data_IF_373930492370
#
_entry.id   IF_373930492370
#
_cell.length_a   1.000
_cell.length_b   1.000
_cell.length_c   1.000
_cell.angle_alpha   90.00
_cell.angle_beta   90.00
_cell.angle_gamma   90.00
#
_symmetry.space_group_name_H-M   'P 1'
#
loop_
_entity.id
_entity.type
_entity.pdbx_description
1 polymer ?
#
# COMPACT_ATOMS: atom_id res chain seq x y z
N UNK A 1 -21.34 -15.71 26.91
CA UNK A 1 -22.24 -15.51 25.61
C UNK A 1 -21.31 -16.59 24.66
N UNK A 2 -21.25 -17.76 24.66
CA UNK A 2 -21.16 -18.61 23.71
C UNK A 2 -21.68 -17.75 22.58
N UNK A 3 -20.30 -17.42 21.10
CA UNK A 3 -20.99 -17.28 19.78
C UNK A 3 -20.43 -18.45 19.23
N UNK A 4 -21.68 -19.21 18.28
CA UNK A 4 -21.16 -20.20 17.69
C UNK A 4 -21.23 -19.68 16.14
N UNK A 5 -20.18 -19.61 15.48
CA UNK A 5 -19.28 -18.88 14.26
C UNK A 5 -19.57 -19.25 12.88
N UNK A 6 -19.95 -20.70 13.38
CA UNK A 6 -19.93 -22.10 12.38
C UNK A 6 -20.79 -21.73 11.16
N UNK A 7 -20.18 -21.02 9.90
CA UNK A 7 -20.92 -20.54 8.68
C UNK A 7 -20.99 -22.08 7.74
N UNK A 8 -22.02 -22.31 7.13
CA UNK A 8 -22.60 -23.49 6.11
C UNK A 8 -21.38 -23.30 5.10
N UNK A 9 -20.70 -24.50 4.31
CA UNK A 9 -20.10 -24.26 3.22
C UNK A 9 -20.52 -24.63 1.91
N UNK A 10 -20.12 -23.90 1.20
CA UNK A 10 -20.96 -24.24 -0.13
C UNK A 10 -20.52 -25.83 -0.59
N UNK A 11 -19.02 -26.23 -0.40
CA UNK A 11 -18.79 -27.73 -0.64
C UNK A 11 -18.36 -28.67 0.54
N UNK A 12 -19.69 -28.68 1.32
CA UNK A 12 -19.56 -29.63 2.74
C UNK A 12 -18.98 -31.39 2.53
N UNK A 13 -19.40 -31.76 0.91
CA UNK A 13 -18.99 -32.60 0.84
C UNK A 13 -17.14 -33.06 1.23
N UNK A 14 -16.63 -31.56 0.71
CA UNK A 14 -15.20 -32.05 0.43
C UNK A 14 -14.46 -31.62 1.35
N UNK A 15 -13.30 -32.54 1.61
CA UNK A 15 -12.58 -32.15 2.82
C UNK A 15 -11.43 -30.94 3.02
N UNK A 16 -11.47 -29.81 3.74
CA UNK A 16 -10.46 -29.16 4.02
C UNK A 16 -9.76 -29.13 3.75
N UNK A 17 -8.40 -28.23 3.51
CA UNK A 17 -7.11 -28.45 2.96
C UNK A 17 -6.04 -28.36 3.65
N UNK A 18 -6.31 -27.82 4.73
CA UNK A 18 -5.53 -27.37 6.11
C UNK A 18 -4.31 -26.26 5.87
N UNK A 19 -3.87 -26.76 6.22
CA UNK A 19 -2.30 -25.30 6.51
C UNK A 19 -2.57 -24.16 6.86
N UNK A 20 -1.48 -23.19 6.56
CA UNK A 20 -1.10 -21.91 7.28
C UNK A 20 -1.09 -21.17 6.48
N UNK A 21 -1.90 -19.61 6.85
CA UNK A 21 -2.44 -18.94 5.66
C UNK A 21 -0.93 -17.68 6.02
N UNK A 22 -0.47 -17.06 5.55
CA UNK A 22 0.62 -15.77 5.80
C UNK A 22 1.89 -16.41 6.29
N UNK A 23 1.97 -17.60 6.46
CA UNK A 23 3.58 -18.21 7.06
C UNK A 23 4.85 -17.13 6.98
N UNK A 24 4.51 -16.37 5.50
CA UNK A 24 6.27 -15.36 5.91
C UNK A 24 5.05 -14.53 4.94
N UNK A 25 5.79 -12.91 5.27
CA UNK A 25 5.04 -11.87 3.83
C UNK A 25 4.90 -11.80 3.03
N UNK A 26 5.79 -12.80 1.92
CA UNK A 26 5.78 -13.34 0.52
C UNK A 26 4.49 -14.01 0.19
N UNK A 27 4.40 -15.21 1.04
CA UNK A 27 3.33 -15.83 1.09
C UNK A 27 1.86 -15.55 1.00
N UNK A 28 1.88 -14.31 1.24
CA UNK A 28 0.27 -13.03 1.10
C UNK A 28 0.77 -12.02 0.15
N UNK A 29 0.27 -12.05 -1.09
CA UNK A 29 0.88 -11.05 -1.94
C UNK A 29 -0.44 -9.96 -2.49
N UNK A 30 -0.54 -8.62 -1.99
CA UNK A 30 -1.84 -8.17 -2.59
C UNK A 30 -1.52 -6.90 -3.91
N UNK A 31 -2.04 -6.89 -4.54
CA UNK A 31 -1.59 -5.46 -5.49
C UNK A 31 -2.66 -4.62 -5.93
N UNK A 32 -2.27 -3.68 -5.47
CA UNK A 32 -3.81 -2.60 -6.05
C UNK A 32 -4.13 -2.75 -7.31
N UNK A 33 -5.45 -2.76 -7.41
CA UNK A 33 -5.77 -2.02 -8.76
C UNK A 33 -6.58 -0.77 -8.62
N UNK A 34 -6.36 0.55 -9.18
CA UNK A 34 -6.49 1.54 -9.14
C UNK A 34 -8.04 1.72 -9.88
N UNK A 35 -8.84 2.73 -9.59
CA UNK A 35 -9.93 3.07 -10.03
C UNK A 35 -9.34 3.83 -11.60
N UNK A 36 -8.93 4.28 -11.55
CA UNK A 36 -8.42 5.15 -13.01
C UNK A 36 -6.43 5.55 -12.53
N UNK A 37 -5.95 5.61 -13.59
CA UNK A 37 -4.65 5.82 -13.84
C UNK A 37 -4.48 7.71 -13.87
N UNK A 38 -2.94 7.40 -13.43
CA UNK A 38 -2.70 9.21 -13.18
C UNK A 38 -2.55 9.84 -14.64
N UNK A 39 -3.05 11.21 -14.62
CA UNK A 39 -3.62 11.61 -16.08
C UNK A 39 -2.52 12.41 -16.56
N UNK A 40 -1.22 11.97 -15.82
CA UNK A 40 -0.09 12.63 -16.18
C UNK A 40 -0.20 14.52 -16.01
N UNK A 41 -0.71 14.75 -15.51
CA UNK A 41 -0.64 16.03 -15.41
C UNK A 41 -1.74 16.27 -13.94
N UNK A 42 -0.79 17.67 -13.02
CA UNK A 42 -1.73 18.18 -11.75
C UNK A 42 -0.57 18.53 -10.70
N UNK A 43 -1.58 18.38 -9.58
CA UNK A 43 -0.20 19.19 -8.75
C UNK A 43 0.21 17.76 -7.47
N UNK A 44 -0.27 16.44 -7.65
CA UNK A 44 -0.07 15.56 -7.44
C UNK A 44 0.63 14.72 -7.77
N UNK A 45 2.18 14.62 -7.22
CA UNK A 45 2.76 13.13 -7.77
C UNK A 45 2.53 11.80 -7.07
N UNK A 46 2.30 10.75 -8.19
CA UNK A 46 1.83 9.80 -8.04
C UNK A 46 2.70 8.49 -7.77
N UNK A 47 2.95 7.88 -6.76
CA UNK A 47 3.89 6.91 -6.46
C UNK A 47 3.25 5.51 -5.98
N UNK A 48 4.06 4.45 -6.71
CA UNK A 48 3.42 3.26 -6.43
C UNK A 48 4.43 2.75 -5.77
N UNK A 49 4.34 1.49 -4.88
CA UNK A 49 5.01 1.52 -3.91
C UNK A 49 4.69 -0.32 -3.05
N UNK A 50 5.95 -0.85 -3.61
CA UNK A 50 5.32 -2.28 -3.04
C UNK A 50 6.33 -2.39 -1.54
N UNK A 51 5.63 -2.77 -0.50
CA UNK A 51 6.42 -2.73 1.13
C UNK A 51 5.90 -4.03 1.66
N UNK A 52 6.58 -4.02 2.67
CA UNK A 52 6.41 -5.45 3.47
C UNK A 52 7.45 -5.17 4.80
N UNK A 53 6.38 -5.71 5.63
CA UNK A 53 6.58 -5.27 7.35
C UNK A 53 6.35 -3.94 8.15
N UNK A 54 5.13 -2.90 6.74
CA UNK A 54 4.91 -1.71 6.85
C UNK A 54 3.79 -1.66 6.47
N UNK A 55 3.23 -0.99 7.79
CA UNK A 55 1.82 -0.07 7.41
C UNK A 55 1.51 0.77 6.45
N UNK A 56 -0.08 1.11 5.95
CA UNK A 56 0.45 2.18 4.41
C UNK A 56 0.50 3.38 5.55
N UNK A 57 0.45 3.62 6.58
CA UNK A 57 0.68 4.73 7.42
C UNK A 57 1.96 5.41 7.75
N UNK A 58 2.87 3.91 8.19
CA UNK A 58 4.32 4.19 8.33
C UNK A 58 4.75 4.89 7.02
N UNK A 59 4.34 3.86 5.66
CA UNK A 59 5.06 4.25 4.68
C UNK A 59 4.43 5.81 4.26
N UNK A 60 3.42 6.47 4.56
CA UNK A 60 2.46 7.89 4.20
C UNK A 60 3.79 8.41 4.93
N UNK A 61 4.12 8.18 6.56
CA UNK A 61 4.71 9.18 7.45
C UNK A 61 6.27 9.15 6.38
N UNK A 62 6.91 7.89 5.88
CA UNK A 62 8.25 8.04 5.61
C UNK A 62 7.76 8.97 4.05
N UNK A 63 6.81 9.11 3.26
CA UNK A 63 7.00 9.55 2.49
C UNK A 63 6.68 11.69 2.56
N UNK A 64 6.20 11.37 3.51
CA UNK A 64 5.52 12.97 4.42
C UNK A 64 7.28 13.40 4.65
N UNK A 65 8.00 12.78 5.42
CA UNK A 65 9.28 13.15 5.87
C UNK A 65 10.35 13.19 4.53
N UNK A 66 9.96 12.56 3.62
CA UNK A 66 10.91 12.31 2.62
C UNK A 66 10.95 13.80 1.42
N UNK A 67 9.73 14.06 1.82
CA UNK A 67 9.29 15.57 0.53
C UNK A 67 9.01 16.73 1.43
N UNK A 68 9.27 16.69 2.53
CA UNK A 68 9.09 17.75 3.45
C UNK A 68 7.68 18.40 3.30
N UNK A 69 6.95 17.64 3.54
CA UNK A 69 5.08 17.74 3.25
C UNK A 69 4.76 17.62 4.73
N UNK A 70 3.57 18.10 4.64
CA UNK A 70 2.55 17.80 6.10
C UNK A 70 1.76 16.32 5.80
N UNK A 71 1.88 15.61 6.98
CA UNK A 71 1.02 14.18 6.69
C UNK A 71 0.00 14.49 6.08
N UNK A 72 -0.85 15.20 6.25
CA UNK A 72 -2.31 15.27 5.42
C UNK A 72 -1.90 15.50 3.75
N UNK A 73 -1.18 15.85 3.28
CA UNK A 73 -0.75 16.21 1.74
C UNK A 73 -0.12 14.48 1.56
N UNK A 74 -0.38 13.62 2.10
CA UNK A 74 0.20 12.61 1.80
C UNK A 74 -1.47 11.27 1.53
N UNK A 75 -1.80 10.97 0.22
CA UNK A 75 -3.06 10.15 0.55
C UNK A 75 -3.11 8.59 -0.26
N UNK A 76 -3.52 7.72 0.12
CA UNK A 76 -3.82 6.70 -0.54
C UNK A 76 -5.23 6.09 -0.38
N UNK A 77 -5.63 5.15 -1.56
CA UNK A 77 -7.16 4.40 -1.29
C UNK A 77 -7.45 3.76 -0.24
N UNK A 78 -6.54 2.83 0.76
CA UNK A 78 -7.13 1.84 1.55
C UNK A 78 -5.56 1.73 2.52
N UNK A 79 -5.87 0.72 3.29
CA UNK A 79 -4.92 0.93 4.12
C UNK A 79 -5.12 -1.02 3.55
N UNK A 80 -3.43 -1.60 3.21
CA UNK A 80 -2.94 -2.84 3.30
C UNK A 80 -2.41 -3.34 4.59
N UNK A 81 -2.28 -4.64 4.82
CA UNK A 81 -2.12 -5.55 5.69
C UNK A 81 -0.33 -5.50 6.07
N UNK A 82 -0.22 -5.41 7.09
CA UNK A 82 1.52 -5.00 7.77
C UNK A 82 2.52 -6.54 7.14
N UNK A 83 1.49 -7.59 7.63
CA UNK A 83 2.12 -9.11 7.31
C UNK A 83 1.34 -9.70 6.16
N UNK A 84 2.10 -8.50 4.98
CA UNK A 84 1.97 -9.45 3.53
C UNK A 84 3.06 -8.11 2.25
N UNK A 85 3.26 -8.66 1.57
CA UNK A 85 3.87 -7.70 0.07
C UNK A 85 3.05 -7.54 -0.55
N UNK A 86 2.86 -5.82 0.16
CA UNK A 86 1.63 -5.51 -0.37
C UNK A 86 1.95 -3.96 -0.94
N UNK A 87 1.32 -4.28 -2.84
CA UNK A 87 1.39 -2.48 -3.66
C UNK A 87 0.84 -2.09 -3.64
N UNK A 88 1.18 -0.78 -3.35
CA UNK A 88 -0.33 0.46 -3.65
C UNK A 88 0.44 2.07 -3.81
N UNK A 89 -0.95 2.64 -4.57
CA UNK A 89 -0.54 3.88 -4.90
C UNK A 89 -0.63 4.64 -3.64
N UNK A 90 0.24 5.78 -3.45
CA UNK A 90 0.00 7.11 -2.67
C UNK A 90 0.13 8.29 -3.95
N UNK A 91 -0.49 8.91 -3.04
CA UNK A 91 -0.81 10.60 -3.76
C UNK A 91 0.17 12.01 -2.78
N UNK A 92 1.12 12.36 -3.40
CA UNK A 92 2.11 13.52 -2.59
C UNK A 92 1.41 14.88 -2.99
N UNK A 93 0.69 15.87 -2.44
CA UNK A 93 0.02 17.36 -3.36
C UNK A 93 2.03 17.85 -2.78
N UNK A 94 2.61 18.23 -4.08
CA UNK A 94 3.39 18.62 -4.08
C UNK A 94 3.74 20.03 -4.60
N UNK A 95 2.96 20.59 -5.74
CA UNK A 95 1.91 21.73 -6.49
C UNK A 95 2.51 21.33 -7.58
N UNK A 96 2.71 22.10 -8.53
CA UNK A 96 2.94 22.51 -9.75
C UNK A 96 4.91 21.75 -9.68
N UNK A 97 5.40 20.73 -9.97
CA UNK A 97 6.85 20.39 -10.04
C UNK A 97 7.62 20.00 -11.39
N UNK A 98 8.69 20.81 -11.90
CA UNK A 98 9.01 19.77 -13.34
C UNK A 98 9.45 17.95 -13.33
N UNK A 99 9.87 17.62 -14.42
CA UNK A 99 10.32 16.57 -14.58
C UNK A 99 11.57 16.12 -13.74
N UNK A 100 12.40 16.88 -13.90
CA UNK A 100 13.37 16.64 -12.58
C UNK A 100 13.04 16.21 -11.69
N UNK A 101 12.34 16.96 -11.06
CA UNK A 101 11.66 16.51 -9.53
C UNK A 101 10.95 15.31 -9.47
N UNK A 102 10.29 14.86 -10.60
CA UNK A 102 9.34 13.63 -10.77
C UNK A 102 10.33 12.39 -10.82
N UNK A 103 11.97 12.62 -11.70
CA UNK A 103 12.63 11.91 -12.04
C UNK A 103 13.40 11.10 -10.38
N UNK A 104 13.80 12.48 -9.79
CA UNK A 104 14.53 12.37 -8.47
C UNK A 104 13.79 11.55 -7.63
N UNK A 105 12.18 11.44 -7.43
CA UNK A 105 11.51 11.00 -6.13
C UNK A 105 12.15 9.89 -6.08
N UNK A 106 12.22 8.80 -6.81
CA UNK A 106 12.30 7.15 -6.43
C UNK A 106 13.99 7.06 -5.41
N UNK A 107 15.08 8.14 -5.80
CA UNK A 107 16.16 8.11 -5.26
C UNK A 107 15.79 8.78 -3.56
N UNK A 108 15.33 9.57 -3.73
CA UNK A 108 14.59 10.99 -2.39
C UNK A 108 13.72 9.86 -1.62
N UNK A 109 12.77 8.60 -2.38
CA UNK A 109 12.13 8.00 -1.53
C UNK A 109 12.82 7.18 -0.98
N UNK A 110 13.77 5.98 -1.50
CA UNK A 110 14.57 5.18 -0.85
C UNK A 110 15.85 5.47 0.11
N UNK A 111 16.27 6.93 0.03
CA UNK A 111 17.38 7.34 1.17
C UNK A 111 16.37 7.51 2.49
N UNK A 112 15.50 7.74 2.64
CA UNK A 112 14.33 8.61 3.65
C UNK A 112 13.06 7.52 4.08
N UNK A 113 12.53 6.41 3.29
CA UNK A 113 11.56 5.75 3.62
C UNK A 113 12.55 4.42 3.77
N UNK A 114 12.30 3.85 5.16
CA UNK A 114 12.49 2.11 5.60
C UNK A 114 12.12 1.53 4.49
#
# INVERSE_FOLDING_TARGET
MELDLRLPYSTEGLPGLGGQLRAAPDAFVVEEIPLYEACGAGQHLYVNITKEALTSREVQRGLAEAFDLPYRAVGFAGMKDKHARTTQTFSLLVGHVDDEFVRAAPARISAKTP
#
